data_IF_254629622413
#
_entry.id   IF_254629622413
#
_cell.length_a   1.000
_cell.length_b   1.000
_cell.length_c   1.000
_cell.angle_alpha   90.00
_cell.angle_beta   90.00
_cell.angle_gamma   90.00
#
_symmetry.space_group_name_H-M   'P 1'
#
loop_
_entity.id
_entity.type
_entity.pdbx_description
1 polymer ?
#
# COMPACT_ATOMS: atom_id res chain seq x y z
N UNK A 1 6.79 51.07 -62.40
CA UNK A 1 7.40 50.26 -63.69
C UNK A 1 7.92 49.11 -62.62
N UNK A 2 7.81 47.97 -62.89
CA UNK A 2 8.42 46.88 -63.85
C UNK A 2 9.81 46.64 -62.91
N UNK A 3 9.72 44.94 -62.19
CA UNK A 3 9.41 43.77 -62.79
C UNK A 3 10.37 43.25 -63.47
N UNK A 4 10.85 42.31 -63.61
CA UNK A 4 10.86 40.77 -63.28
C UNK A 4 11.95 39.80 -63.15
N UNK A 5 12.23 38.62 -62.36
CA UNK A 5 11.73 37.24 -62.58
C UNK A 5 12.33 36.68 -61.85
N UNK A 6 11.02 36.22 -60.91
CA UNK A 6 10.54 34.86 -61.28
C UNK A 6 10.92 33.19 -61.06
N UNK A 7 11.02 32.63 -59.96
CA UNK A 7 10.77 31.35 -59.60
C UNK A 7 11.13 30.21 -60.12
N UNK A 8 11.90 29.21 -59.56
CA UNK A 8 10.57 28.01 -59.52
C UNK A 8 11.02 26.95 -57.99
N UNK A 9 10.33 26.73 -57.24
CA UNK A 9 10.15 26.23 -55.73
C UNK A 9 10.18 24.51 -56.57
N UNK A 10 11.09 23.79 -55.74
CA UNK A 10 10.84 22.02 -55.24
C UNK A 10 10.88 22.14 -53.47
N UNK A 11 9.74 21.31 -53.08
CA UNK A 11 9.72 20.47 -51.68
C UNK A 11 10.24 19.12 -52.09
N UNK A 12 10.88 19.22 -51.09
CA UNK A 12 11.03 17.48 -50.52
C UNK A 12 10.92 17.35 -48.79
N UNK A 13 10.33 16.94 -48.05
CA UNK A 13 10.52 16.57 -47.03
C UNK A 13 11.20 14.94 -47.02
N UNK A 14 12.34 14.55 -46.43
CA UNK A 14 11.88 12.94 -45.71
C UNK A 14 13.13 12.97 -44.42
N UNK A 15 12.11 12.33 -43.38
CA UNK A 15 12.61 11.67 -41.96
C UNK A 15 13.33 9.91 -42.73
N UNK A 16 14.30 10.03 -41.34
CA UNK A 16 14.64 8.47 -42.28
C UNK A 16 14.69 7.97 -40.73
N UNK A 17 13.97 7.06 -40.77
CA UNK A 17 13.61 5.71 -39.74
C UNK A 17 14.96 4.67 -39.66
N UNK A 18 15.46 4.65 -38.34
CA UNK A 18 16.85 3.78 -38.46
C UNK A 18 16.18 2.80 -37.72
N UNK A 19 15.56 1.26 -38.35
CA UNK A 19 15.36 0.34 -37.88
C UNK A 19 16.36 -0.57 -38.12
N UNK A 20 16.50 -1.61 -37.03
CA UNK A 20 18.20 -2.38 -37.19
C UNK A 20 17.28 -3.58 -37.70
N UNK A 21 17.50 -4.33 -38.51
CA UNK A 21 17.22 -5.51 -38.52
C UNK A 21 17.88 -6.60 -38.16
N UNK A 22 17.75 -7.72 -37.73
CA UNK A 22 18.43 -8.74 -36.70
C UNK A 22 18.36 -10.13 -37.31
N UNK A 23 19.20 -10.37 -38.33
CA UNK A 23 19.36 -12.13 -38.44
C UNK A 23 19.69 -13.02 -38.02
N UNK A 24 18.71 -14.23 -37.87
CA UNK A 24 19.48 -15.44 -37.23
C UNK A 24 19.75 -16.44 -37.98
N UNK A 25 21.18 -15.98 -38.20
CA UNK A 25 21.73 -17.10 -39.05
C UNK A 25 23.12 -17.22 -38.60
N UNK A 26 23.56 -17.11 -37.65
CA UNK A 26 24.78 -17.76 -37.14
C UNK A 26 25.11 -18.66 -35.96
N UNK A 27 25.49 -19.72 -35.17
CA UNK A 27 25.55 -19.83 -34.11
C UNK A 27 27.17 -20.53 -34.17
N UNK A 28 27.66 -20.31 -33.03
CA UNK A 28 28.83 -21.69 -33.08
C UNK A 28 28.73 -22.22 -31.43
N UNK A 29 28.61 -23.28 -31.62
CA UNK A 29 28.88 -24.62 -31.00
C UNK A 29 30.13 -24.69 -29.99
N UNK A 30 30.10 -24.77 -28.37
CA UNK A 30 31.05 -25.10 -27.70
C UNK A 30 30.83 -25.73 -26.62
N UNK A 31 32.00 -27.22 -27.07
CA UNK A 31 31.41 -27.85 -26.21
C UNK A 31 31.87 -28.34 -24.92
N UNK A 32 31.36 -28.63 -23.88
CA UNK A 32 31.71 -29.28 -22.80
C UNK A 32 32.93 -29.54 -22.09
N UNK A 33 32.89 -29.14 -20.39
CA UNK A 33 34.23 -29.24 -19.88
C UNK A 33 33.20 -29.13 -18.35
N UNK A 34 33.89 -30.77 -17.75
CA UNK A 34 33.53 -30.60 -16.60
C UNK A 34 35.05 -29.98 -15.54
N UNK A 35 34.42 -29.79 -14.46
CA UNK A 35 35.63 -29.70 -12.74
C UNK A 35 34.92 -28.92 -11.85
N UNK A 36 34.61 -29.74 -10.80
CA UNK A 36 35.00 -30.08 -9.33
C UNK A 36 34.15 -29.62 -8.17
N UNK A 37 33.94 -29.73 -7.68
CA UNK A 37 33.78 -29.25 -6.38
C UNK A 37 34.84 -28.81 -5.42
N UNK A 38 35.62 -27.63 -5.00
CA UNK A 38 36.36 -27.41 -4.08
C UNK A 38 35.76 -27.01 -2.98
N UNK A 39 35.77 -27.39 -1.47
CA UNK A 39 35.20 -27.28 -0.01
C UNK A 39 36.23 -25.94 0.25
N UNK A 40 35.62 -24.96 1.02
CA UNK A 40 36.49 -24.08 1.74
C UNK A 40 36.13 -23.97 3.23
N UNK A 41 37.40 -24.15 4.12
CA UNK A 41 37.47 -24.40 5.43
C UNK A 41 37.27 -23.57 6.31
N UNK A 42 36.45 -24.08 7.31
CA UNK A 42 35.91 -23.03 8.41
C UNK A 42 37.35 -22.62 9.17
N UNK A 43 36.86 -21.51 9.55
CA UNK A 43 37.49 -20.79 10.27
C UNK A 43 36.58 -20.17 11.39
N UNK A 44 37.16 -20.45 12.81
CA UNK A 44 36.87 -20.04 13.78
C UNK A 44 37.47 -18.67 14.36
N UNK A 45 36.65 -17.46 14.34
CA UNK A 45 37.14 -16.22 15.43
C UNK A 45 35.76 -16.51 16.58
N UNK A 46 36.40 -16.57 17.50
CA UNK A 46 35.43 -16.17 19.14
C UNK A 46 35.26 -14.67 18.84
N UNK A 47 34.25 -14.56 19.13
CA UNK A 47 34.08 -12.71 19.89
C UNK A 47 33.57 -12.67 20.80
N UNK A 48 33.76 -12.31 21.92
CA UNK A 48 33.10 -11.72 23.28
C UNK A 48 31.54 -11.37 23.11
N UNK A 49 30.92 -11.97 23.71
CA UNK A 49 29.30 -11.13 23.72
C UNK A 49 29.20 -10.19 24.94
N UNK A 50 29.27 -9.33 24.91
CA UNK A 50 28.75 -8.43 25.77
C UNK A 50 27.73 -7.92 25.75
N UNK A 51 26.60 -8.61 26.14
CA UNK A 51 25.09 -8.36 26.36
C UNK A 51 25.00 -6.94 27.30
N UNK A 52 24.39 -5.96 25.90
CA UNK A 52 24.19 -4.46 26.37
C UNK A 52 22.62 -4.52 26.25
N UNK A 53 21.66 -4.98 27.39
CA UNK A 53 20.09 -4.68 27.40
C UNK A 53 19.48 -3.12 26.33
N UNK A 54 18.83 -3.25 25.35
CA UNK A 54 17.88 -2.12 24.98
C UNK A 54 17.50 -2.40 25.37
N UNK A 55 17.13 -0.86 26.40
CA UNK A 55 15.74 -0.87 26.93
C UNK A 55 14.60 -0.18 25.93
N UNK A 56 13.42 -0.92 25.30
CA UNK A 56 12.85 -0.43 24.81
C UNK A 56 11.53 0.78 25.48
N UNK A 57 12.05 1.44 25.30
CA UNK A 57 10.51 2.62 25.94
C UNK A 57 9.67 2.24 24.52
N UNK A 58 8.81 1.35 24.39
CA UNK A 58 7.49 0.89 23.98
C UNK A 58 6.24 0.45 25.01
N UNK A 59 5.24 1.34 24.75
CA UNK A 59 4.45 1.25 25.71
C UNK A 59 3.73 -0.47 24.84
N UNK A 60 4.04 -1.59 25.45
CA UNK A 60 3.62 -2.72 24.95
C UNK A 60 2.39 -3.08 25.74
N UNK A 61 1.38 -3.20 25.17
CA UNK A 61 -0.11 -3.38 25.24
C UNK A 61 -0.23 -5.18 25.64
N UNK A 62 0.73 -5.70 27.09
CA UNK A 62 0.37 -6.82 27.11
C UNK A 62 -1.35 -7.12 27.59
N UNK A 63 -1.82 -8.09 27.16
CA UNK A 63 -3.36 -8.32 27.71
C UNK A 63 -2.85 -9.53 28.55
N UNK A 64 -3.46 -9.10 29.58
CA UNK A 64 -3.28 -9.87 30.69
C UNK A 64 -4.67 -10.34 30.64
N UNK A 65 -5.24 -11.90 30.74
CA UNK A 65 -6.78 -12.28 30.66
C UNK A 65 -7.02 -12.44 31.87
N UNK A 66 -8.14 -11.52 32.62
CA UNK A 66 -8.90 -11.74 33.99
C UNK A 66 -10.33 -11.82 33.60
N UNK A 67 -11.06 -12.67 34.53
CA UNK A 67 -11.92 -13.38 34.24
C UNK A 67 -13.16 -12.40 34.69
N UNK A 68 -14.30 -12.77 34.02
CA UNK A 68 -15.65 -11.68 33.86
C UNK A 68 -16.30 -12.51 35.43
N UNK A 69 -16.77 -11.35 36.31
CA UNK A 69 -18.34 -11.38 36.54
C UNK A 69 -18.70 -9.55 37.09
N UNK A 70 -20.26 -9.42 36.96
CA UNK A 70 -20.85 -8.62 36.67
C UNK A 70 -21.65 -7.97 38.19
N UNK A 71 -21.52 -6.47 37.52
CA UNK A 71 -22.81 -5.60 38.37
C UNK A 71 -22.42 -4.08 37.13
N UNK A 72 -23.67 -3.77 36.98
CA UNK A 72 -25.47 -3.21 37.44
C UNK A 72 -25.64 -1.84 36.36
N UNK A 73 -26.79 -2.13 36.02
CA UNK A 73 -27.69 -1.38 35.44
C UNK A 73 -27.75 0.07 35.50
N UNK A 74 -27.35 1.14 34.91
CA UNK A 74 -28.17 2.70 34.34
C UNK A 74 -28.65 3.33 33.18
N UNK A 75 -29.68 3.26 33.06
CA UNK A 75 -30.42 3.61 31.93
C UNK A 75 -30.46 5.20 31.49
N UNK A 76 -30.82 5.39 30.59
CA UNK A 76 -30.51 6.77 29.66
C UNK A 76 -31.94 7.35 29.83
N UNK A 77 -31.81 8.32 30.95
CA UNK A 77 -32.56 9.53 30.72
C UNK A 77 -32.24 10.74 31.74
N UNK A 78 -31.36 11.20 31.79
CA UNK A 78 -31.55 12.34 32.88
C UNK A 78 -30.52 13.58 32.75
N UNK A 79 -30.84 14.78 32.81
CA UNK A 79 -29.89 16.30 32.76
C UNK A 79 -29.39 16.79 30.98
N UNK A 80 -30.65 17.16 30.70
CA UNK A 80 -31.15 18.52 30.16
C UNK A 80 -31.67 19.19 31.05
N UNK A 81 -30.81 20.32 31.27
CA UNK A 81 -30.57 21.89 31.93
C UNK A 81 -29.77 22.64 33.15
N UNK A 82 -29.19 23.09 32.49
CA UNK A 82 -28.76 24.43 32.96
C UNK A 82 -27.79 25.24 31.97
N UNK A 83 -28.37 26.07 31.79
CA UNK A 83 -27.16 27.20 31.05
C UNK A 83 -26.69 28.22 31.85
N UNK A 84 -25.21 28.38 32.03
CA UNK A 84 -24.75 29.21 32.60
C UNK A 84 -23.39 29.60 32.05
N UNK A 85 -23.22 31.00 30.98
CA UNK A 85 -22.21 31.50 30.33
C UNK A 85 -20.37 31.32 31.00
N UNK A 86 -19.22 31.03 30.25
CA UNK A 86 -18.68 31.93 30.40
C UNK A 86 -17.52 32.22 28.98
N UNK A 87 -17.08 33.21 29.35
CA UNK A 87 -16.16 34.18 28.59
C UNK A 87 -15.27 33.28 27.45
N UNK A 88 -14.49 34.21 26.16
CA UNK A 88 -14.39 33.68 24.93
C UNK A 88 -13.08 32.99 25.30
N UNK A 89 -12.92 31.80 24.82
CA UNK A 89 -12.43 30.64 24.64
C UNK A 89 -12.51 30.64 23.41
N UNK A 90 -11.02 30.86 22.43
CA UNK A 90 -10.36 30.67 20.92
C UNK A 90 -9.57 29.79 21.42
N UNK A 91 -10.20 28.28 21.42
CA UNK A 91 -9.24 27.09 20.54
C UNK A 91 -10.70 26.05 20.07
N UNK A 92 -10.06 25.24 19.12
CA UNK A 92 -10.46 24.40 18.78
C UNK A 92 -11.68 23.69 17.85
N UNK A 93 -12.03 24.89 17.10
CA UNK A 93 -13.00 24.25 16.03
C UNK A 93 -12.59 23.61 14.80
N UNK A 94 -11.10 23.81 14.46
CA UNK A 94 -10.47 22.58 13.64
C UNK A 94 -11.01 21.23 14.17
N UNK A 95 -9.96 20.86 14.80
CA UNK A 95 -10.26 19.39 15.33
C UNK A 95 -11.51 18.68 15.22
N UNK A 96 -12.42 19.48 15.99
CA UNK A 96 -13.66 19.31 16.20
C UNK A 96 -14.29 18.52 14.79
N UNK A 97 -14.17 19.24 13.86
CA UNK A 97 -14.96 19.46 12.61
C UNK A 97 -13.84 18.41 11.47
N UNK A 98 -12.80 18.12 12.00
CA UNK A 98 -11.59 16.77 11.01
C UNK A 98 -12.11 15.30 11.79
N UNK A 99 -12.65 15.53 13.04
CA UNK A 99 -13.32 14.24 13.60
C UNK A 99 -14.80 13.57 13.29
N UNK A 100 -15.35 15.48 13.38
CA UNK A 100 -17.14 15.04 12.46
C UNK A 100 -17.01 14.53 11.06
N UNK A 101 -16.01 15.08 9.77
CA UNK A 101 -15.76 14.84 8.39
C UNK A 101 -15.25 13.35 8.54
N UNK A 102 -14.24 12.76 9.06
CA UNK A 102 -13.82 11.52 9.50
C UNK A 102 -14.78 10.77 10.12
N UNK A 103 -16.08 10.97 10.87
CA UNK A 103 -16.81 10.23 11.56
C UNK A 103 -18.19 9.92 10.08
N UNK A 104 -18.24 11.01 9.69
CA UNK A 104 -19.38 11.06 8.40
C UNK A 104 -19.03 10.06 7.22
N UNK A 105 -17.74 10.61 7.18
CA UNK A 105 -17.40 9.74 5.96
C UNK A 105 -17.16 8.42 5.95
N UNK A 106 -16.91 7.66 7.27
CA UNK A 106 -16.58 6.56 7.87
C UNK A 106 -17.98 6.01 8.03
N UNK A 107 -18.72 6.54 8.36
CA UNK A 107 -20.62 6.47 8.37
C UNK A 107 -21.06 6.16 7.12
N UNK A 108 -20.58 7.28 6.08
CA UNK A 108 -21.56 6.93 4.85
C UNK A 108 -20.66 5.24 4.11
N UNK A 109 -19.24 5.16 4.46
CA UNK A 109 -18.69 3.81 3.86
C UNK A 109 -19.12 2.71 4.56
N UNK A 110 -20.29 2.41 5.63
CA UNK A 110 -20.47 1.90 6.34
C UNK A 110 -21.55 1.58 6.10
N UNK A 111 -22.38 2.81 5.61
CA UNK A 111 -24.19 2.46 4.97
C UNK A 111 -23.66 1.84 3.44
N UNK A 112 -22.55 2.16 2.53
CA UNK A 112 -22.32 2.05 1.54
C UNK A 112 -22.42 0.69 1.56
N UNK A 113 -20.99 -0.27 2.23
CA UNK A 113 -21.57 -1.91 2.90
C UNK A 113 -22.31 -2.21 3.36
N UNK A 114 -23.20 -2.08 4.32
CA UNK A 114 -24.28 -2.24 4.58
C UNK A 114 -25.05 -2.11 3.60
N UNK A 115 -25.47 -1.72 2.73
CA UNK A 115 -25.97 -1.48 1.39
C UNK A 115 -26.07 -2.95 0.16
N UNK A 116 -24.80 -2.33 0.04
CA UNK A 116 -23.66 -4.06 -1.15
C UNK A 116 -24.43 -5.59 -0.13
N UNK A 117 -24.45 -5.30 1.24
CA UNK A 117 -25.22 -6.88 1.43
C UNK A 117 -26.06 -6.79 1.68
N UNK A 118 -26.97 -5.61 1.87
CA UNK A 118 -28.80 -5.63 1.18
C UNK A 118 -28.92 -5.56 -0.70
N UNK A 119 -27.97 -5.68 -1.16
CA UNK A 119 -28.46 -5.82 -2.86
C UNK A 119 -28.01 -6.80 -3.30
N UNK A 120 -27.23 -7.51 -3.02
CA UNK A 120 -26.86 -8.97 -3.60
C UNK A 120 -28.06 -9.49 -4.42
N UNK A 121 -27.98 -9.97 -5.29
CA UNK A 121 -28.77 -10.61 -6.13
C UNK A 121 -29.16 -11.98 -5.43
N UNK A 122 -30.52 -11.89 -5.36
CA UNK A 122 -31.31 -13.73 -5.11
C UNK A 122 -31.77 -13.77 -6.52
N UNK A 123 -30.74 -14.61 -7.47
CA UNK A 123 -31.26 -15.14 -8.28
C UNK A 123 -31.75 -17.15 -8.06
N UNK A 124 -33.35 -16.94 -7.43
CA UNK A 124 -33.83 -18.06 -7.43
C UNK A 124 -35.35 -18.45 -8.23
N UNK A 125 -35.36 -19.00 -9.17
CA UNK A 125 -36.64 -19.29 -9.73
C UNK A 125 -37.22 -20.05 -8.77
N UNK A 126 -38.92 -20.24 -9.06
CA UNK A 126 -39.90 -21.23 -8.61
C UNK A 126 -39.30 -22.78 -7.94
N UNK A 127 -39.42 -22.88 -6.93
CA UNK A 127 -39.93 -23.84 -6.43
C UNK A 127 -39.94 -25.15 -5.23
N UNK A 128 -40.17 -24.89 -4.03
CA UNK A 128 -40.67 -25.38 -2.88
C UNK A 128 -39.19 -25.61 -2.04
N UNK A 129 -39.71 -25.31 -0.58
CA UNK A 129 -39.31 -26.42 0.36
C UNK A 129 -38.30 -27.45 0.61
N UNK A 130 -37.12 -26.72 0.94
CA UNK A 130 -37.15 -27.28 2.86
C UNK A 130 -36.13 -26.56 4.09
N UNK A 131 -36.28 -26.32 5.23
CA UNK A 131 -36.00 -25.31 5.77
C UNK A 131 -34.31 -25.75 6.08
N UNK A 132 -33.55 -24.64 6.13
CA UNK A 132 -32.53 -24.55 7.11
C UNK A 132 -31.67 -23.05 6.69
N UNK A 133 -31.26 -22.73 7.76
CA UNK A 133 -30.58 -21.47 8.53
C UNK A 133 -30.22 -20.25 7.49
N UNK A 134 -29.77 -19.43 7.76
CA UNK A 134 -28.73 -18.50 6.88
C UNK A 134 -27.36 -18.95 6.11
N UNK A 135 -27.77 -19.23 4.42
CA UNK A 135 -27.26 -19.94 4.42
C UNK A 135 -27.13 -20.04 2.54
N UNK A 136 -26.49 -18.84 1.68
CA UNK A 136 -26.04 -18.78 0.31
C UNK A 136 -26.19 -17.44 -0.14
N UNK A 137 -25.24 -17.09 -0.19
CA UNK A 137 -24.51 -15.96 -1.23
C UNK A 137 -23.48 -16.29 -1.67
N UNK A 138 -23.00 -17.00 -2.16
CA UNK A 138 -21.56 -17.66 -2.11
C UNK A 138 -21.61 -17.81 -4.31
N UNK A 139 -22.26 -17.32 -4.68
CA UNK A 139 -22.94 -17.06 -6.29
C UNK A 139 -22.34 -15.65 -6.23
N UNK A 140 -21.27 -15.57 -7.76
CA UNK A 140 -20.60 -14.03 -8.41
C UNK A 140 -22.29 -13.60 -8.74
N UNK A 141 -22.55 -12.54 -8.91
CA UNK A 141 -23.49 -11.64 -9.38
C UNK A 141 -22.98 -11.66 -11.36
N UNK A 142 -23.64 -12.48 -11.80
CA UNK A 142 -23.34 -12.47 -13.42
C UNK A 142 -23.25 -11.09 -14.17
N UNK A 143 -23.29 -9.41 -13.55
CA UNK A 143 -22.63 -8.20 -13.78
C UNK A 143 -21.57 -7.80 -13.46
N UNK A 144 -21.29 -8.90 -12.30
CA UNK A 144 -19.62 -8.60 -11.45
C UNK A 144 -18.68 -9.84 -12.67
N UNK A 145 -18.69 -10.10 -13.40
CA UNK A 145 -17.90 -11.34 -14.08
C UNK A 145 -16.98 -10.16 -15.17
N UNK A 146 -16.01 -10.32 -15.30
CA UNK A 146 -14.71 -9.73 -15.55
C UNK A 146 -14.68 -10.00 -17.04
N UNK A 147 -15.45 -9.36 -18.12
CA UNK A 147 -14.79 -10.00 -19.69
C UNK A 147 -13.23 -10.03 -19.57
N UNK A 148 -12.72 -9.45 -19.64
CA UNK A 148 -11.24 -9.57 -19.75
C UNK A 148 -10.25 -11.02 -19.08
N UNK A 149 -10.86 -11.15 -17.95
CA UNK A 149 -10.26 -12.38 -17.04
C UNK A 149 -10.72 -13.73 -18.08
N UNK A 150 -11.60 -13.55 -19.27
CA UNK A 150 -11.91 -14.72 -20.11
C UNK A 150 -10.89 -15.14 -20.95
N UNK A 151 -9.86 -14.22 -21.24
CA UNK A 151 -8.94 -14.67 -22.43
C UNK A 151 -7.70 -14.01 -21.66
N UNK A 152 -6.40 -14.92 -22.40
CA UNK A 152 -4.88 -14.82 -21.91
C UNK A 152 -4.14 -13.60 -22.08
N UNK A 153 -5.22 -12.72 -22.82
CA UNK A 153 -4.28 -11.69 -23.41
C UNK A 153 -3.93 -11.51 -25.03
N UNK A 154 -3.61 -13.12 -25.26
CA UNK A 154 -3.24 -13.21 -26.77
C UNK A 154 -2.11 -12.45 -26.60
N UNK A 155 -0.34 -13.17 -26.02
CA UNK A 155 0.36 -12.19 -25.77
C UNK A 155 0.78 -12.40 -27.45
N UNK A 156 1.90 -11.22 -27.68
CA UNK A 156 2.83 -11.52 -28.72
C UNK A 156 4.17 -10.80 -28.82
N UNK A 157 5.23 -11.08 -29.46
CA UNK A 157 6.67 -10.88 -28.75
C UNK A 157 6.76 -11.83 -27.58
N UNK A 158 7.44 -10.96 -26.59
CA UNK A 158 8.21 -11.33 -25.59
C UNK A 158 6.92 -11.39 -24.52
N UNK A 159 5.97 -11.02 -24.46
CA UNK A 159 4.45 -11.20 -23.62
C UNK A 159 4.38 -12.99 -22.95
N UNK A 160 4.01 -12.64 -22.02
CA UNK A 160 3.68 -13.79 -20.97
C UNK A 160 2.18 -14.03 -21.20
N UNK A 161 1.44 -14.99 -21.25
CA UNK A 161 -0.17 -14.72 -21.20
C UNK A 161 -0.72 -14.79 -20.14
N UNK A 162 -1.86 -14.09 -19.71
CA UNK A 162 -2.22 -13.84 -18.41
C UNK A 162 -3.22 -15.76 -18.07
N UNK A 163 -3.29 -16.04 -16.64
CA UNK A 163 -4.60 -16.91 -16.08
C UNK A 163 -5.72 -16.27 -17.21
N UNK A 164 -6.40 -16.97 -16.72
CA UNK A 164 -8.21 -17.16 -17.31
C UNK A 164 -9.11 -17.63 -16.23
N UNK A 165 -10.21 -16.93 -15.73
CA UNK A 165 -11.33 -17.17 -14.98
C UNK A 165 -12.75 -16.70 -15.79
N UNK A 166 -13.23 -17.91 -15.07
CA UNK A 166 -15.15 -17.66 -15.63
C UNK A 166 -15.96 -16.50 -14.12
N UNK A 167 -14.78 -16.81 -13.06
CA UNK A 167 -15.21 -16.07 -11.80
C UNK A 167 -15.07 -15.23 -11.23
N UNK A 168 -13.98 -13.96 -12.08
CA UNK A 168 -13.40 -13.32 -11.01
C UNK A 168 -11.61 -13.82 -10.26
N UNK A 169 -11.50 -14.89 -10.49
CA UNK A 169 -10.52 -15.39 -9.80
C UNK A 169 -10.58 -15.48 -8.01
N UNK A 170 -12.24 -15.39 -7.71
CA UNK A 170 -12.86 -15.49 -6.40
C UNK A 170 -11.92 -17.06 -5.70
N UNK A 171 -12.23 -18.16 -6.28
CA UNK A 171 -11.25 -19.54 -5.76
C UNK A 171 -10.12 -19.28 -5.48
N UNK A 172 -9.52 -18.32 -6.45
CA UNK A 172 -7.49 -18.46 -6.40
C UNK A 172 -6.82 -19.20 -4.68
N UNK A 173 -7.10 -18.69 -4.04
CA UNK A 173 -6.65 -18.97 -3.11
C UNK A 173 -6.91 -20.83 -2.50
N UNK A 174 -7.75 -21.00 -2.93
CA UNK A 174 -8.06 -22.81 -3.07
C UNK A 174 -7.71 -23.49 -4.11
N UNK A 175 -7.10 -22.92 -5.34
CA UNK A 175 -6.33 -23.56 -6.18
C UNK A 175 -4.68 -23.76 -6.04
N UNK A 176 -4.20 -24.40 -7.20
CA UNK A 176 -2.96 -25.00 -6.84
C UNK A 176 -2.15 -23.93 -7.00
N UNK A 177 -2.47 -22.72 -7.56
CA UNK A 177 -1.51 -21.42 -7.40
C UNK A 177 -1.98 -20.73 -6.43
N UNK A 178 -2.94 -20.81 -5.56
CA UNK A 178 -3.29 -20.49 -4.41
C UNK A 178 -2.82 -20.99 -2.93
N UNK A 179 -1.97 -22.09 -3.08
CA UNK A 179 -0.98 -22.69 -2.16
C UNK A 179 0.32 -23.18 -2.06
N UNK A 180 1.09 -22.41 -2.87
CA UNK A 180 2.15 -22.50 -2.96
C UNK A 180 2.55 -22.08 -1.53
N UNK A 181 4.20 -23.07 -1.48
CA UNK A 181 4.55 -23.08 -0.09
C UNK A 181 4.14 -23.26 1.12
N UNK A 182 2.69 -23.86 1.03
CA UNK A 182 1.58 -24.28 1.93
C UNK A 182 1.24 -22.40 2.29
N UNK A 183 0.65 -21.90 1.63
CA UNK A 183 -0.11 -20.87 1.67
C UNK A 183 -1.25 -21.08 2.44
N UNK A 184 -1.94 -20.10 3.75
CA UNK A 184 -3.15 -19.97 4.08
C UNK A 184 -3.89 -18.88 3.44
N UNK A 185 -5.00 -19.32 3.78
CA UNK A 185 -6.15 -17.94 3.58
C UNK A 185 -5.93 -17.05 4.79
N UNK A 186 -5.91 -15.67 4.41
CA UNK A 186 -5.60 -14.80 5.62
C UNK A 186 -5.98 -14.73 6.13
N UNK A 187 -7.28 -14.60 6.20
CA UNK A 187 -8.97 -13.98 6.63
C UNK A 187 -8.58 -12.55 8.00
N UNK A 188 -7.71 -11.48 7.49
CA UNK A 188 -7.59 -10.35 7.91
C UNK A 188 -7.14 -10.39 8.80
N UNK A 189 -5.57 -11.27 9.13
CA UNK A 189 -4.88 -12.00 9.57
C UNK A 189 -3.24 -11.68 9.00
N UNK A 190 -2.49 -11.11 9.65
CA UNK A 190 -0.96 -11.25 9.35
C UNK A 190 -0.64 -12.65 8.83
N UNK A 191 0.36 -12.46 8.12
CA UNK A 191 1.21 -14.47 7.87
C UNK A 191 2.89 -14.08 7.83
N UNK A 192 3.31 -13.70 9.03
CA UNK A 192 4.86 -13.76 9.52
C UNK A 192 5.73 -14.53 8.78
N UNK A 193 5.24 -15.65 9.43
CA UNK A 193 5.96 -17.16 9.48
C UNK A 193 5.60 -18.02 8.12
N UNK A 194 4.86 -17.70 7.11
CA UNK A 194 4.63 -18.64 5.94
C UNK A 194 3.79 -17.92 5.21
N UNK A 195 3.69 -18.21 3.75
CA UNK A 195 3.21 -17.73 3.21
C UNK A 195 1.57 -17.38 2.85
N UNK A 196 1.28 -16.29 2.64
CA UNK A 196 -0.85 -15.66 2.84
C UNK A 196 -1.05 -15.66 1.32
N UNK A 197 -2.56 -16.61 1.18
CA UNK A 197 -3.52 -16.02 0.50
C UNK A 197 -4.22 -14.81 0.48
N UNK A 198 -4.43 -14.25 0.27
CA UNK A 198 -5.77 -12.89 0.25
C UNK A 198 -6.73 -13.37 -0.75
N UNK A 199 -8.07 -13.44 -0.08
CA UNK A 199 -9.34 -14.04 -0.54
C UNK A 199 -10.19 -12.49 -1.20
N UNK A 200 -9.89 -11.52 -0.34
CA UNK A 200 -10.03 -10.32 -0.57
C UNK A 200 -10.06 -9.67 -2.21
N UNK A 201 -11.31 -9.03 -2.69
CA UNK A 201 -11.01 -7.99 -4.00
C UNK A 201 -10.25 -6.75 -3.74
N UNK A 202 -9.30 -6.70 -4.93
CA UNK A 202 -8.37 -5.54 -4.37
C UNK A 202 -9.22 -4.17 -4.28
N UNK A 203 -10.31 -4.22 -4.66
CA UNK A 203 -11.13 -3.02 -4.55
C UNK A 203 -11.10 -1.96 -5.85
N UNK A 204 -11.37 -0.68 -5.59
CA UNK A 204 -11.60 0.10 -6.42
C UNK A 204 -9.83 0.63 -6.48
N UNK A 205 -10.20 1.44 -7.85
CA UNK A 205 -8.44 1.65 -9.02
C UNK A 205 -8.86 3.25 -9.47
N UNK A 206 -8.60 4.19 -8.61
CA UNK A 206 -8.36 5.70 -9.01
C UNK A 206 -8.07 5.42 -10.66
N UNK A 207 -8.54 6.85 -10.87
CA UNK A 207 -8.35 7.51 -12.39
C UNK A 207 -7.61 8.24 -12.70
N UNK A 208 -6.84 8.22 -14.12
CA UNK A 208 -5.57 9.13 -14.10
C UNK A 208 -5.49 9.65 -13.07
N UNK A 209 -6.21 11.01 -13.10
CA UNK A 209 -6.40 12.27 -12.39
C UNK A 209 -6.32 12.48 -10.78
N UNK A 210 -6.60 11.19 -10.14
CA UNK A 210 -6.50 11.11 -9.00
C UNK A 210 -5.76 9.76 -8.20
N UNK A 211 -4.57 9.35 -9.36
CA UNK A 211 -3.63 8.83 -8.46
C UNK A 211 -2.22 9.54 -7.48
N UNK A 212 -2.81 8.91 -6.41
CA UNK A 212 -1.58 9.59 -5.16
C UNK A 212 -0.56 9.56 -6.14
N UNK A 213 0.40 10.53 -4.70
CA UNK A 213 1.57 10.61 -5.32
C UNK A 213 1.79 11.41 -3.83
N UNK A 214 3.31 11.47 -2.90
CA UNK A 214 3.93 11.82 -2.33
C UNK A 214 5.22 12.06 -2.91
N UNK A 215 5.78 13.22 -1.57
CA UNK A 215 6.76 13.84 -1.53
C UNK A 215 7.50 14.20 -0.43
N UNK A 216 8.56 13.59 0.22
CA UNK A 216 9.85 14.10 1.32
C UNK A 216 9.87 15.66 1.07
N UNK A 217 9.54 16.26 2.21
CA UNK A 217 9.61 17.89 2.43
C UNK A 217 11.22 17.86 3.53
N UNK A 218 11.32 16.97 4.23
CA UNK A 218 12.35 17.13 5.11
C UNK A 218 12.25 15.32 6.11
N UNK A 219 13.57 14.64 5.52
CA UNK A 219 14.66 15.19 4.97
C UNK A 219 14.78 15.44 4.15
N UNK A 220 15.23 16.25 3.20
CA UNK A 220 15.31 16.23 1.68
C UNK A 220 16.83 14.85 0.92
N UNK A 221 16.44 15.31 -0.09
CA UNK A 221 17.15 14.23 -0.68
C UNK A 221 18.95 14.70 -0.91
N UNK A 222 19.70 14.31 0.10
CA UNK A 222 21.64 14.32 0.03
C UNK A 222 21.61 15.14 1.60
N UNK A 223 20.76 15.46 2.06
CA UNK A 223 20.52 16.19 3.65
C UNK A 223 21.47 15.69 4.95
N UNK A 224 22.49 16.62 5.15
CA UNK A 224 22.93 16.43 6.29
C UNK A 224 22.33 16.76 7.58
N UNK A 225 21.83 15.45 8.41
CA UNK A 225 21.44 15.98 9.93
C UNK A 225 22.26 15.58 10.66
N UNK A 226 21.80 16.07 12.43
CA UNK A 226 22.88 15.93 12.92
C UNK A 226 22.74 14.77 14.24
N UNK A 227 24.01 13.91 14.24
CA UNK A 227 23.40 12.77 14.99
C UNK A 227 22.61 12.95 16.54
N UNK A 228 22.11 11.94 16.86
CA UNK A 228 21.08 11.89 17.98
C UNK A 228 20.66 13.24 18.49
N UNK A 229 20.07 13.79 17.15
CA UNK A 229 18.93 14.75 17.57
C UNK A 229 17.81 14.72 16.78
N UNK A 230 16.49 15.19 17.68
CA UNK A 230 15.50 14.42 17.37
C UNK A 230 15.10 15.34 15.70
N UNK A 231 14.89 14.30 15.07
CA UNK A 231 14.60 14.43 13.25
C UNK A 231 12.96 14.80 13.03
N UNK A 232 12.62 16.27 12.73
CA UNK A 232 11.40 15.94 12.08
C UNK A 232 11.16 15.56 10.60
N UNK A 233 10.58 14.57 10.33
CA UNK A 233 10.05 14.15 9.01
C UNK A 233 8.85 14.90 8.57
N UNK A 234 8.76 15.51 7.46
CA UNK A 234 7.65 16.01 6.61
C UNK A 234 7.31 15.38 5.49
N UNK A 235 6.08 14.76 5.18
CA UNK A 235 6.02 14.42 3.71
C UNK A 235 4.49 14.94 3.26
N UNK A 236 4.72 14.99 2.43
CA UNK A 236 3.63 16.05 1.41
C UNK A 236 2.87 14.86 0.45
N UNK A 237 1.76 14.77 0.70
CA UNK A 237 0.47 13.74 -0.26
C UNK A 237 -0.06 14.53 -1.20
N UNK A 238 -1.12 13.82 -2.66
CA UNK A 238 -1.54 14.52 -2.77
C UNK A 238 -2.62 13.41 -3.28
N UNK A 239 -3.77 13.29 -3.52
CA UNK A 239 -4.91 12.67 -4.15
C UNK A 239 -5.04 11.25 -3.01
N UNK A 240 -5.07 11.58 -1.99
CA UNK A 240 -4.74 10.25 -0.69
C UNK A 240 -5.43 10.86 0.17
N UNK A 241 -6.45 10.75 1.25
CA UNK A 241 -7.43 11.20 2.21
C UNK A 241 -6.81 10.02 3.49
N UNK A 242 -5.71 10.71 3.87
CA UNK A 242 -4.54 10.18 5.07
C UNK A 242 -5.68 9.88 6.13
N UNK A 243 -5.43 9.20 7.32
CA UNK A 243 -6.07 8.95 8.61
C UNK A 243 -7.11 8.11 8.30
N UNK A 244 -7.25 7.21 7.43
CA UNK A 244 -7.89 5.84 7.08
C UNK A 244 -7.02 4.52 7.34
N UNK A 245 -7.15 4.29 8.85
CA UNK A 245 -6.12 2.94 8.64
C UNK A 245 -7.19 1.97 9.52
N UNK A 246 -6.93 0.66 9.74
CA UNK A 246 -7.44 -0.10 10.17
C UNK A 246 -6.55 -1.18 11.27
N UNK A 247 -7.66 -1.76 12.04
CA UNK A 247 -6.82 -3.01 12.50
C UNK A 247 -6.12 -3.40 12.17
N UNK A 248 -4.69 -3.59 12.18
CA UNK A 248 -3.39 -4.63 11.30
C UNK A 248 -3.82 -6.07 11.81
N UNK A 249 -4.17 -6.38 13.04
CA UNK A 249 -4.00 -8.08 13.81
C UNK A 249 -5.39 -8.81 12.86
N UNK A 250 -6.40 -7.79 12.80
CA UNK A 250 -7.26 -8.84 12.68
C UNK A 250 -8.58 -8.20 11.22
N UNK A 251 -8.12 -7.54 10.79
CA UNK A 251 -8.40 -6.63 9.34
C UNK A 251 -7.85 -6.37 7.98
N UNK A 252 -6.07 -7.58 8.56
CA UNK A 252 -5.01 -7.07 7.25
C UNK A 252 -5.90 -7.54 5.93
N UNK A 253 -5.30 -6.60 4.83
CA UNK A 253 -5.93 -6.87 3.65
C UNK A 253 -7.39 -7.68 3.09
N UNK A 254 -8.23 -7.35 4.50
CA UNK A 254 -9.52 -7.68 4.61
C UNK A 254 -10.53 -6.98 3.94
N UNK A 255 -10.17 -5.47 3.81
CA UNK A 255 -11.22 -4.83 2.59
C UNK A 255 -10.97 -3.72 1.53
N UNK A 256 -11.92 -3.85 0.49
CA UNK A 256 -11.15 -3.64 -0.94
C UNK A 256 -10.71 -2.17 -0.37
N UNK A 257 -9.71 -1.63 -1.17
CA UNK A 257 -9.49 -0.39 -1.67
C UNK A 257 -10.43 0.62 -2.24
N UNK A 258 -10.56 1.61 -1.08
CA UNK A 258 -11.92 2.40 -1.56
C UNK A 258 -11.56 4.04 -1.94
N UNK A 259 -12.26 4.98 -2.51
CA UNK A 259 -12.37 5.98 -2.96
C UNK A 259 -13.31 6.77 -2.31
N UNK A 260 -12.82 8.07 -1.96
CA UNK A 260 -13.96 9.05 -1.54
C UNK A 260 -15.01 9.56 -2.28
N UNK A 261 -15.94 9.64 -2.48
CA UNK A 261 -17.11 9.84 -2.87
C UNK A 261 -17.24 11.07 -3.63
N UNK A 262 -16.60 12.35 -3.33
CA UNK A 262 -16.31 13.19 -3.31
C UNK A 262 -15.21 13.89 -4.35
N UNK A 263 -14.15 13.45 -3.99
CA UNK A 263 -12.65 13.80 -4.39
C UNK A 263 -12.29 12.65 -5.31
N UNK A 264 -12.84 11.68 -5.34
CA UNK A 264 -12.27 10.22 -5.90
C UNK A 264 -11.04 10.30 -5.43
N UNK A 265 -10.26 10.81 -4.24
CA UNK A 265 -9.08 10.67 -3.54
C UNK A 265 -9.28 8.92 -2.93
N UNK A 266 -8.13 8.35 -3.11
CA UNK A 266 -7.90 7.23 -2.13
C UNK A 266 -7.95 7.38 -0.65
N UNK A 267 -8.92 6.10 -0.38
CA UNK A 267 -8.93 6.22 1.87
C UNK A 267 -7.58 5.52 1.69
N UNK A 268 -7.17 6.14 2.91
CA UNK A 268 -5.48 5.25 3.11
C UNK A 268 -5.11 6.24 4.20
N UNK A 269 -3.36 5.16 4.10
CA UNK A 269 -2.77 5.69 5.57
C UNK A 269 -1.41 5.61 4.85
N UNK A 270 -0.37 6.18 5.09
CA UNK A 270 1.26 6.21 4.99
C UNK A 270 1.75 5.93 5.71
N UNK A 271 3.07 5.09 5.49
CA UNK A 271 4.37 4.56 6.68
C UNK A 271 5.48 5.73 6.31
N UNK A 272 6.31 5.60 7.49
CA UNK A 272 7.58 6.35 7.15
C UNK A 272 8.86 4.96 7.39
N UNK A 273 9.49 4.77 6.62
CA UNK A 273 10.72 3.67 7.36
C UNK A 273 11.76 4.25 6.59
N UNK A 274 12.82 4.30 7.75
CA UNK A 274 14.44 4.76 7.45
C UNK A 274 14.87 3.47 8.28
N UNK A 275 16.09 3.15 6.68
CA UNK A 275 17.05 1.82 6.77
C UNK A 275 18.31 2.77 6.69
N UNK A 276 19.26 1.73 7.53
CA UNK A 276 21.13 2.30 7.75
C UNK A 276 21.33 1.65 6.35
N UNK A 277 22.01 2.31 5.51
CA UNK A 277 23.14 1.84 4.38
C UNK A 277 24.15 2.56 4.64
N UNK A 278 25.82 1.09 4.04
CA UNK A 278 26.99 1.67 3.47
C UNK A 278 27.21 2.73 3.90
N UNK A 279 26.98 3.58 2.48
CA UNK A 279 27.06 4.70 1.97
C UNK A 279 25.73 5.10 1.01
N UNK A 280 26.04 6.49 0.79
CA UNK A 280 25.34 6.84 -0.64
C UNK A 280 24.87 6.29 -1.76
N UNK A 281 26.31 5.77 -2.36
CA UNK A 281 26.45 4.81 -3.48
C UNK A 281 26.46 3.01 -3.34
N UNK A 282 25.82 3.30 -2.26
CA UNK A 282 25.80 1.71 -1.81
C UNK A 282 24.56 1.15 -2.58
N UNK A 283 24.97 -0.40 -3.85
CA UNK A 283 24.18 -1.10 -4.53
C UNK A 283 24.00 -1.94 -3.99
N UNK A 284 24.61 -2.34 -2.56
CA UNK A 284 23.95 -3.47 -1.85
C UNK A 284 22.33 -3.22 -1.68
N UNK A 285 22.16 -4.42 -1.76
CA UNK A 285 20.40 -4.44 -2.10
C UNK A 285 20.12 -5.03 -0.06
N UNK A 286 19.30 -3.68 0.78
CA UNK A 286 19.02 -3.44 2.31
C UNK A 286 17.74 -4.84 2.06
N UNK A 287 17.93 -5.37 3.25
CA UNK A 287 16.83 -6.45 3.58
C UNK A 287 15.59 -5.56 4.05
N UNK A 288 14.59 -6.03 3.87
CA UNK A 288 13.35 -5.47 3.52
C UNK A 288 12.99 -5.58 5.35
N UNK A 289 13.45 -6.59 6.11
CA UNK A 289 13.46 -6.79 7.01
C UNK A 289 13.80 -6.15 8.19
N UNK A 290 14.88 -5.11 7.89
CA UNK A 290 15.32 -4.72 8.73
C UNK A 290 15.44 -2.96 8.81
N UNK A 291 15.16 -2.29 9.42
CA UNK A 291 14.98 -0.91 9.82
C UNK A 291 15.19 -0.16 11.26
N UNK A 292 15.66 0.80 11.08
CA UNK A 292 16.16 1.85 12.06
C UNK A 292 14.78 2.35 12.60
N UNK A 293 14.24 2.98 12.10
CA UNK A 293 13.40 3.49 12.48
C UNK A 293 11.90 2.87 11.41
N UNK A 294 10.45 2.78 12.02
CA UNK A 294 9.17 2.68 11.35
C UNK A 294 7.85 3.22 11.81
N UNK A 295 7.45 3.93 11.32
CA UNK A 295 5.87 4.64 12.38
C UNK A 295 4.96 4.81 11.24
N UNK A 296 3.86 4.14 11.24
CA UNK A 296 2.81 4.38 10.69
C UNK A 296 2.02 5.49 10.94
N UNK A 297 1.51 6.38 10.06
CA UNK A 297 0.65 8.15 10.06
C UNK A 297 -0.63 7.85 9.99
N UNK A 298 -1.19 8.11 11.36
CA UNK A 298 -2.66 7.53 11.74
C UNK A 298 -3.44 8.52 11.57
N UNK A 299 -2.81 10.01 11.29
CA UNK A 299 -3.63 11.38 11.70
C UNK A 299 -3.81 11.45 10.13
N UNK A 300 -4.88 12.74 9.71
CA UNK A 300 -5.14 13.06 8.68
C UNK A 300 -3.82 14.13 8.32
N UNK A 301 -3.65 14.16 7.00
CA UNK A 301 -2.77 15.36 6.72
C UNK A 301 -3.09 16.55 7.02
N UNK A 302 -2.72 17.56 7.40
CA UNK A 302 -3.10 18.90 7.82
C UNK A 302 -2.23 19.85 6.05
N UNK A 303 -2.94 20.34 5.35
CA UNK A 303 -2.28 21.18 4.01
C UNK A 303 -1.72 20.20 3.59
N UNK A 304 -2.24 19.29 3.20
CA UNK A 304 -1.08 17.70 2.27
C UNK A 304 0.00 17.85 2.74
N UNK A 305 -0.16 18.32 3.91
CA UNK A 305 1.33 17.51 5.29
C UNK A 305 0.86 16.69 6.02
N UNK A 306 1.83 15.75 6.32
CA UNK A 306 1.82 14.99 7.75
C UNK A 306 3.43 15.10 8.08
N UNK A 307 3.62 14.73 9.35
CA UNK A 307 4.34 14.78 10.43
C UNK A 307 5.07 13.71 11.03
N UNK A 308 6.15 13.09 11.22
CA UNK A 308 6.58 12.35 12.49
C UNK A 308 7.71 12.68 12.67
N UNK A 309 8.34 12.37 14.25
CA UNK A 309 9.28 12.79 14.84
C UNK A 309 9.91 11.45 14.89
N UNK A 310 11.51 11.36 14.86
CA UNK A 310 12.76 10.66 15.30
C UNK A 310 12.87 10.75 16.56
N UNK A 311 12.12 10.80 17.83
CA UNK A 311 12.96 11.25 19.02
C UNK A 311 14.31 10.36 19.36
N UNK A 312 14.59 11.32 19.68
CA UNK A 312 16.54 10.64 20.13
C UNK A 312 17.55 10.65 18.84
N UNK A 313 16.79 11.17 17.77
CA UNK A 313 17.84 11.08 16.20
C UNK A 313 17.98 9.96 16.01
N UNK A 314 18.83 9.97 14.85
CA UNK A 314 19.65 8.64 14.63
C UNK A 314 20.87 8.94 14.59
N UNK A 315 21.41 7.48 14.98
CA UNK A 315 22.87 7.50 14.94
C UNK A 315 24.12 8.02 13.66
N UNK A 316 25.03 8.20 13.47
CA UNK A 316 26.51 8.61 12.39
C UNK A 316 26.22 7.38 11.28
N UNK A 317 25.76 8.12 10.38
CA UNK A 317 26.09 7.08 9.38
C UNK A 317 25.03 7.32 8.01
N UNK A 318 24.75 6.73 7.33
CA UNK A 318 23.99 7.22 6.17
C UNK A 318 22.61 6.16 6.02
N UNK A 319 21.78 6.84 5.85
CA UNK A 319 20.54 6.50 5.81
C UNK A 319 19.74 6.46 4.44
N UNK A 320 18.72 5.63 3.82
CA UNK A 320 17.56 5.65 3.15
C UNK A 320 16.18 6.10 3.88
N UNK A 321 15.29 6.93 4.06
CA UNK A 321 13.72 7.08 4.12
C UNK A 321 13.14 6.65 2.52
N UNK A 322 11.92 5.69 3.02
CA UNK A 322 11.09 5.59 2.09
C UNK A 322 9.57 5.92 2.71
N UNK A 323 8.54 6.14 1.65
CA UNK A 323 7.03 5.87 2.18
C UNK A 323 6.58 4.42 1.48
N UNK A 324 5.51 4.23 2.86
CA UNK A 324 4.83 2.87 2.29
C UNK A 324 3.03 3.48 1.93
N UNK A 325 2.86 3.81 1.33
CA UNK A 325 1.58 4.27 1.07
C UNK A 325 0.65 3.24 0.57
N UNK A 326 -0.76 3.06 1.74
CA UNK A 326 -1.38 1.94 1.05
C UNK A 326 -2.89 2.58 1.58
N UNK A 327 -4.35 1.46 0.98
CA UNK A 327 -5.51 1.49 1.62
C UNK A 327 -5.55 1.20 2.56
N UNK A 328 -6.75 2.05 3.56
CA UNK A 328 -7.55 1.83 5.26
C UNK A 328 -6.94 0.26 5.86
N UNK A 329 -6.66 -0.91 4.54
CA UNK A 329 -7.07 -2.32 5.45
C UNK A 329 -5.41 -2.85 4.73
N UNK A 330 -4.48 -1.53 4.77
CA UNK A 330 -3.24 -2.24 4.63
C UNK A 330 -2.70 -2.50 2.90
N UNK A 331 -3.64 -2.87 1.84
CA UNK A 331 -3.58 -2.94 0.83
C UNK A 331 -2.72 -2.12 -0.17
N UNK A 332 -1.47 -2.12 -0.88
CA UNK A 332 -1.71 -1.83 -2.33
C UNK A 332 -2.38 -1.06 -2.66
N UNK A 333 -1.56 0.01 -3.44
CA UNK A 333 -3.01 0.89 -3.91
C UNK A 333 -2.60 0.78 -5.77
N UNK A 334 -3.64 -0.09 -6.60
CA UNK A 334 -3.86 0.00 -7.86
C UNK A 334 -3.39 1.15 -8.67
N UNK A 335 -3.15 0.61 -9.74
CA UNK A 335 -2.74 2.18 -10.68
C UNK A 335 -4.18 1.51 -11.76
N UNK A 336 -4.86 2.46 -12.49
CA UNK A 336 -5.21 2.80 -13.77
C UNK A 336 -4.56 2.62 -14.51
N UNK A 337 -3.57 2.48 -14.74
CA UNK A 337 -2.03 2.59 -15.71
C UNK A 337 -1.01 2.42 -15.90
N UNK A 338 -0.24 1.60 -16.72
CA UNK A 338 0.81 0.50 -16.64
C UNK A 338 2.38 1.14 -16.57
N UNK A 339 1.97 2.56 -17.42
CA UNK A 339 3.43 3.53 -16.94
C UNK A 339 3.00 4.78 -16.41
N UNK A 340 3.97 4.75 -15.46
CA UNK A 340 3.24 5.72 -14.24
C UNK A 340 4.91 5.89 -13.43
N UNK A 341 4.90 6.76 -12.69
CA UNK A 341 5.94 6.73 -11.44
C UNK A 341 5.22 5.84 -10.08
N UNK A 342 5.87 5.32 -9.40
CA UNK A 342 5.81 5.09 -7.73
C UNK A 342 4.72 6.19 -6.99
N UNK A 343 3.84 5.32 -6.12
CA UNK A 343 3.06 6.09 -5.07
C UNK A 343 3.83 6.75 -4.35
N UNK A 344 4.34 6.17 -3.70
CA UNK A 344 5.71 6.21 -2.83
C UNK A 344 6.87 6.83 -3.30
N UNK A 345 7.81 7.74 -2.39
CA UNK A 345 8.47 8.21 -2.49
C UNK A 345 10.10 7.90 -1.53
N UNK A 346 11.40 8.56 -1.86
CA UNK A 346 12.10 8.00 -1.22
C UNK A 346 13.39 9.01 -1.17
N UNK A 347 14.10 9.32 -0.17
CA UNK A 347 15.36 10.02 0.11
C UNK A 347 16.40 9.57 0.22
N UNK A 348 17.53 9.77 0.46
CA UNK A 348 19.01 9.25 1.00
C UNK A 348 19.60 10.72 1.64
N UNK A 349 19.94 10.60 3.06
CA UNK A 349 20.68 11.53 3.92
C UNK A 349 21.42 10.81 4.53
N UNK A 350 22.43 11.39 5.09
CA UNK A 350 23.45 11.09 5.73
C UNK A 350 23.76 12.05 7.46
N UNK A 351 24.79 11.54 8.22
CA UNK A 351 25.37 12.39 9.47
C UNK A 351 26.95 11.80 9.31
N UNK A 352 27.72 13.02 8.71
CA UNK A 352 29.08 12.73 8.96
C UNK A 352 29.78 12.56 10.43
#
# INVERSE_FOLDING_TARGET
MFLTHLTFLVFFSLAISLRSEYDPSNSPSITGRSLEEIPRPLSSVSHFLQEKHTETTSKDETIKIERYEPQSSITASDVFTKASSPEPEDTDSGKIDLYKRMLLKTRHIHLENQRLMRRSPQNGRKGDKKKDGEGRILSLNSFAVQKGALTDGKPTGEQAPSLTSKNNFINFCVSSFGKIGGAVIMNGIQQPDKPGCNGVVMGMVPDKNHMPACKFISPKNLDVIKANQTLEVFLKVRNIILGVFTNPKNTYLQGPVQLDPDTKSVLGHTHVVVQQIDCLESINIPDPTMFIFFKGIDNAAKDDVVSVKIEGGLPKGFFRISSVTTAGNHQPISSPVAQRSSFDDGAFFSDP
#
